data_IF_242159501248
#
_entry.id   IF_242159501248
#
_cell.length_a   1.000
_cell.length_b   1.000
_cell.length_c   1.000
_cell.angle_alpha   90.00
_cell.angle_beta   90.00
_cell.angle_gamma   90.00
#
_symmetry.space_group_name_H-M   'P 1'
#
loop_
_entity.id
_entity.type
_entity.pdbx_description
1 polymer ?
#
# COMPACT_ATOMS: atom_id res chain seq x y z
N UNK A 1 -12.21 -7.93 13.90
CA UNK A 1 -11.35 -7.48 13.72
C UNK A 1 -10.80 -6.78 12.18
N UNK A 2 -10.14 -5.32 12.38
CA UNK A 2 -10.65 -4.37 11.47
C UNK A 2 -9.20 -4.96 10.28
N UNK A 3 -9.54 -4.61 8.89
CA UNK A 3 -8.75 -5.55 7.74
C UNK A 3 -8.01 -4.14 7.14
N UNK A 4 -6.92 -4.00 6.65
CA UNK A 4 -6.57 -2.68 6.08
C UNK A 4 -6.14 -3.58 4.62
N UNK A 5 -5.71 -2.23 3.72
CA UNK A 5 -5.53 -3.38 2.37
C UNK A 5 -4.50 -2.38 1.96
N UNK A 6 -3.47 -3.47 0.93
CA UNK A 6 -2.39 -2.47 0.76
C UNK A 6 -2.40 -2.25 -0.82
N UNK A 7 -2.58 -0.95 -0.94
CA UNK A 7 -2.64 -0.51 -2.51
C UNK A 7 -1.81 0.73 -2.51
N UNK A 8 -1.18 0.76 -3.87
CA UNK A 8 0.34 1.65 -3.85
C UNK A 8 -0.11 2.63 -5.02
N UNK A 9 0.34 4.12 -5.04
CA UNK A 9 -0.25 5.31 -5.97
C UNK A 9 1.39 5.62 -6.78
N UNK A 10 0.47 5.94 -8.17
CA UNK A 10 1.79 6.92 -8.43
C UNK A 10 1.01 8.19 -9.10
N UNK A 11 1.82 9.59 -8.60
CA UNK A 11 1.46 10.57 -9.55
C UNK A 11 2.06 10.73 -10.29
N UNK A 12 1.79 10.54 -11.88
CA UNK A 12 2.34 10.86 -12.90
C UNK A 12 2.88 12.33 -13.92
N UNK A 13 3.70 13.08 -13.04
CA UNK A 13 4.20 14.32 -13.34
C UNK A 13 3.36 14.76 -14.29
N UNK A 14 3.80 13.89 -16.09
CA UNK A 14 3.80 14.97 -17.19
C UNK A 14 2.44 14.91 -17.46
N UNK A 15 1.52 13.99 -16.93
CA UNK A 15 0.29 14.10 -17.04
C UNK A 15 -0.92 14.66 -16.27
N UNK A 16 -0.32 14.85 -15.23
CA UNK A 16 -1.21 16.08 -14.10
C UNK A 16 -1.66 16.99 -14.74
N UNK A 17 -1.33 18.03 -15.72
CA UNK A 17 -1.59 19.39 -16.02
C UNK A 17 -2.82 18.98 -17.20
N UNK A 18 -2.85 17.66 -17.93
CA UNK A 18 -4.36 17.11 -18.70
C UNK A 18 -5.04 16.19 -17.96
N UNK A 19 -5.04 15.53 -17.79
CA UNK A 19 -5.74 14.58 -16.60
C UNK A 19 -5.87 14.96 -15.08
N UNK A 20 -5.16 15.96 -14.51
CA UNK A 20 -5.49 15.58 -12.84
C UNK A 20 -5.19 14.49 -12.16
N UNK A 21 -5.36 14.94 -10.77
CA UNK A 21 -5.01 13.74 -10.03
C UNK A 21 -6.77 12.87 -9.55
N UNK A 22 -7.69 13.24 -9.79
CA UNK A 22 -8.96 12.64 -9.87
C UNK A 22 -8.63 11.19 -10.38
N UNK A 23 -8.59 10.41 -9.66
CA UNK A 23 -8.80 8.84 -10.86
C UNK A 23 -10.22 8.64 -11.16
N UNK A 24 -11.03 9.07 -11.72
CA UNK A 24 -12.69 9.48 -12.33
C UNK A 24 -11.83 8.47 -13.77
N UNK A 25 -13.43 7.92 -14.20
CA UNK A 25 -12.91 7.46 -15.60
C UNK A 25 -12.00 5.85 -15.69
N UNK A 26 -11.96 5.74 -17.23
CA UNK A 26 -11.67 4.47 -17.49
C UNK A 26 -10.21 4.50 -17.02
N UNK A 27 -9.65 3.05 -15.94
CA UNK A 27 -8.77 3.10 -15.36
C UNK A 27 -7.20 2.95 -16.14
N UNK A 28 -7.49 2.13 -17.62
CA UNK A 28 -6.70 1.86 -18.24
C UNK A 28 -5.84 2.69 -19.25
N UNK A 29 -6.59 3.94 -19.11
CA UNK A 29 -6.03 4.88 -19.19
C UNK A 29 -4.57 5.32 -19.44
N UNK A 30 -3.72 5.51 -20.55
CA UNK A 30 -2.20 5.80 -20.28
C UNK A 30 -2.23 7.53 -19.84
N UNK A 31 -2.81 8.29 -20.07
CA UNK A 31 -2.76 9.58 -20.22
C UNK A 31 -3.07 10.40 -18.48
N UNK A 32 -3.37 9.10 -17.94
CA UNK A 32 -3.50 9.45 -16.40
C UNK A 32 -2.58 10.31 -15.42
N UNK A 33 -3.28 11.61 -14.82
CA UNK A 33 -1.78 11.86 -13.89
C UNK A 33 -2.08 11.03 -12.15
N UNK A 34 -2.92 10.58 -12.20
CA UNK A 34 -2.74 9.39 -11.32
C UNK A 34 -3.03 8.03 -11.68
N UNK A 35 -2.04 6.91 -10.81
CA UNK A 35 -2.46 5.61 -11.19
C UNK A 35 -1.98 4.83 -9.55
N UNK A 36 -3.35 3.90 -9.63
CA UNK A 36 -3.31 2.46 -8.48
C UNK A 36 -1.84 2.00 -8.73
N UNK A 37 -1.29 1.14 -8.17
CA UNK A 37 0.32 0.48 -8.41
C UNK A 37 0.23 -0.54 -7.48
N UNK A 38 1.10 -1.48 -7.82
CA UNK A 38 1.39 -2.77 -6.60
C UNK A 38 2.12 -1.96 -5.56
N UNK A 39 1.99 -2.40 -4.44
CA UNK A 39 2.85 -2.06 -2.90
C UNK A 39 4.54 -2.00 -3.62
N UNK A 40 5.48 -1.06 -3.26
CA UNK A 40 6.77 -1.03 -3.29
C UNK A 40 6.99 -0.24 -4.80
N UNK A 41 6.17 0.38 -5.42
CA UNK A 41 6.52 0.27 -7.50
C UNK A 41 6.54 1.54 -7.63
N UNK A 42 5.80 2.60 -6.60
CA UNK A 42 5.96 3.89 -6.43
C UNK A 42 5.90 5.04 -5.53
N UNK A 43 4.68 5.16 -5.14
CA UNK A 43 5.02 6.37 -4.42
C UNK A 43 4.95 6.65 -2.56
N UNK A 44 4.22 5.00 -2.00
CA UNK A 44 3.82 4.68 -0.71
C UNK A 44 5.20 4.33 -0.32
N UNK A 45 5.73 5.17 0.91
CA UNK A 45 6.69 4.16 2.02
C UNK A 45 6.11 3.70 2.60
N UNK A 46 6.07 1.88 2.31
CA UNK A 46 5.73 1.03 3.12
C UNK A 46 6.26 0.56 4.30
N UNK A 47 7.39 1.10 4.28
CA UNK A 47 8.26 1.18 5.42
C UNK A 47 7.76 1.90 6.86
N UNK A 48 7.54 3.27 6.08
CA UNK A 48 6.84 4.17 6.61
C UNK A 48 5.35 3.55 7.54
N UNK A 49 4.42 3.15 6.86
CA UNK A 49 2.75 2.46 6.79
C UNK A 49 2.79 1.67 7.52
N UNK A 50 3.98 0.83 7.43
CA UNK A 50 3.52 -0.17 8.66
C UNK A 50 4.22 0.10 9.68
N UNK A 51 4.98 0.86 9.95
CA UNK A 51 5.74 1.67 11.57
C UNK A 51 4.86 1.99 12.17
N UNK A 52 4.02 2.42 11.27
CA UNK A 52 3.25 3.53 11.99
C UNK A 52 1.62 2.63 12.23
N UNK A 53 2.12 1.41 11.58
CA UNK A 53 0.48 0.69 12.01
C UNK A 53 0.76 -0.18 13.31
N UNK A 54 2.22 -0.36 13.17
CA UNK A 54 2.49 -0.73 14.17
C UNK A 54 2.84 0.13 16.07
N UNK A 55 2.38 1.29 15.66
CA UNK A 55 2.76 2.04 16.47
C UNK A 55 1.48 2.52 17.44
N UNK A 56 0.31 1.86 16.36
CA UNK A 56 -1.04 2.35 16.98
C UNK A 56 -1.90 1.04 17.21
N UNK A 57 -1.05 0.24 17.71
CA UNK A 57 -1.16 -1.63 17.91
C UNK A 57 -1.95 -2.42 17.00
N UNK A 58 -2.09 -1.93 15.37
CA UNK A 58 -2.27 -2.69 14.65
C UNK A 58 -1.24 -3.89 13.90
N UNK A 59 -2.02 -5.34 13.88
CA UNK A 59 -1.13 -6.23 13.83
C UNK A 59 -2.23 -7.62 13.24
N UNK A 60 -2.88 -6.70 12.78
CA UNK A 60 -3.88 -7.20 11.87
C UNK A 60 -4.19 -7.84 10.20
N UNK A 61 -4.89 -8.10 9.66
CA UNK A 61 -4.31 -8.84 8.12
C UNK A 61 -4.25 -7.27 7.38
N UNK A 62 -2.73 -7.44 6.67
CA UNK A 62 -2.76 -6.37 5.25
C UNK A 62 -3.17 -7.05 4.18
N UNK A 63 -4.25 -6.80 3.70
CA UNK A 63 -4.47 -7.56 2.23
C UNK A 63 -4.49 -6.90 1.21
N UNK A 64 -3.73 -7.73 -0.02
CA UNK A 64 -3.27 -7.01 -1.16
C UNK A 64 -4.44 -6.37 -2.10
N UNK A 65 -4.44 -5.58 -2.71
CA UNK A 65 -5.35 -4.96 -4.03
C UNK A 65 -5.03 -5.07 -5.04
N UNK A 66 -5.24 -5.48 -6.10
CA UNK A 66 -4.73 -5.69 -7.42
C UNK A 66 -5.56 -5.01 -8.00
N UNK A 67 -5.37 -3.40 -8.20
CA UNK A 67 -5.93 -2.18 -9.50
C UNK A 67 -4.82 -2.04 -10.70
N UNK A 68 -3.69 -2.91 -10.48
CA UNK A 68 -2.40 -2.47 -11.73
C UNK A 68 -2.75 -3.14 -13.12
N UNK A 69 -2.78 -2.73 -14.23
CA UNK A 69 -2.60 -3.05 -15.15
C UNK A 69 -1.63 -3.07 -15.92
N UNK A 70 -0.31 -3.34 -15.42
CA UNK A 70 1.33 -3.15 -15.70
C UNK A 70 1.45 -4.70 -15.28
N UNK A 71 0.42 -5.92 -14.88
CA UNK A 71 1.39 -6.81 -14.82
C UNK A 71 0.13 -7.88 -14.68
N UNK A 72 -0.08 -9.06 -14.53
CA UNK A 72 -1.42 -10.44 -13.86
C UNK A 72 -1.56 -10.62 -12.90
N UNK A 73 -2.75 -10.75 -12.49
CA UNK A 73 -2.40 -10.85 -11.26
C UNK A 73 -1.80 -11.72 -10.36
N UNK A 74 -1.41 -12.97 -10.80
CA UNK A 74 -0.16 -13.77 -10.06
C UNK A 74 0.37 -12.90 -9.65
N UNK A 75 1.30 -12.79 -10.52
CA UNK A 75 2.78 -11.72 -10.64
C UNK A 75 2.70 -10.98 -9.70
N UNK A 76 1.31 -9.92 -9.98
CA UNK A 76 1.64 -8.98 -8.75
C UNK A 76 1.22 -9.43 -7.21
N UNK A 77 0.51 -10.20 -6.64
CA UNK A 77 0.53 -11.34 -6.08
C UNK A 77 1.98 -11.84 -4.96
N UNK A 78 2.64 -12.70 -6.01
CA UNK A 78 4.24 -12.97 -6.04
C UNK A 78 5.27 -11.91 -5.66
N UNK A 79 5.31 -10.37 -6.57
CA UNK A 79 5.96 -9.90 -6.12
C UNK A 79 5.80 -8.73 -4.99
N UNK A 80 4.13 -8.63 -5.06
CA UNK A 80 4.05 -7.84 -3.55
C UNK A 80 3.91 -8.32 -2.46
N UNK A 81 3.89 -9.74 -2.41
CA UNK A 81 4.06 -10.89 -1.15
C UNK A 81 5.63 -10.40 -0.95
N UNK A 82 6.29 -10.60 -2.11
CA UNK A 82 7.64 -10.83 -1.78
C UNK A 82 8.51 -9.86 -1.41
N UNK A 83 8.15 -8.56 -1.48
CA UNK A 83 8.50 -7.13 -1.45
C UNK A 83 7.66 -6.75 0.41
N UNK A 84 6.64 -7.21 1.13
CA UNK A 84 5.81 -5.98 2.05
C UNK A 84 6.17 -7.59 3.00
N UNK A 85 6.20 -8.78 2.98
CA UNK A 85 6.51 -9.84 3.91
C UNK A 85 7.90 -9.45 4.67
N UNK A 86 9.09 -8.86 4.49
CA UNK A 86 10.16 -9.32 5.10
C UNK A 86 9.69 -7.79 5.89
N UNK A 87 9.05 -6.96 5.62
CA UNK A 87 8.94 -5.40 6.55
C UNK A 87 7.74 -5.87 7.33
N UNK A 88 7.09 -6.86 7.47
CA UNK A 88 5.48 -7.12 8.19
C UNK A 88 5.95 -7.29 10.07
N UNK A 89 5.57 -6.33 10.97
CA UNK A 89 6.43 -6.40 12.39
C UNK A 89 5.31 -8.00 13.19
N UNK A 90 5.56 -8.72 13.32
CA UNK A 90 5.17 -9.99 13.86
C UNK A 90 4.53 -9.54 15.20
N UNK A 91 4.83 -8.78 16.34
CA UNK A 91 4.67 -8.94 17.50
C UNK A 91 5.22 -7.40 17.78
N UNK A 92 4.02 -6.45 19.01
CA UNK A 92 4.85 -5.67 19.55
C UNK A 92 6.01 -5.44 19.96
N UNK A 93 6.86 -4.58 20.71
CA UNK A 93 7.79 -4.45 21.69
C UNK A 93 7.66 -4.70 22.76
N UNK A 94 8.51 -5.46 23.84
CA UNK A 94 8.07 -5.87 24.53
C UNK A 94 8.37 -4.77 25.49
N UNK A 95 8.69 -3.99 25.83
CA UNK A 95 9.17 -2.60 26.70
C UNK A 95 7.71 -2.07 26.89
N UNK A 96 6.78 -2.31 25.75
CA UNK A 96 5.46 -1.18 25.25
C UNK A 96 5.16 -1.08 26.24
N UNK A 97 4.42 0.08 26.90
CA UNK A 97 3.65 0.23 27.88
C UNK A 97 2.40 1.13 28.01
N UNK A 98 2.51 1.87 26.74
CA UNK A 98 1.39 2.74 26.23
C UNK A 98 -0.10 2.80 25.70
N UNK A 99 -0.87 3.34 26.26
CA UNK A 99 -2.48 3.14 26.13
C UNK A 99 -2.77 2.07 24.82
N UNK A 100 -2.25 2.92 23.62
CA UNK A 100 -2.72 1.53 22.51
C UNK A 100 -2.16 -0.04 22.55
N UNK A 101 -1.80 -0.51 23.76
CA UNK A 101 -1.10 -2.16 23.68
C UNK A 101 -1.41 -2.24 25.26
N UNK A 102 -2.86 -1.94 26.08
CA UNK A 102 -3.36 -2.67 27.11
C UNK A 102 -4.44 -3.33 26.76
N UNK A 103 -4.15 -4.56 26.16
CA UNK A 103 -5.02 -5.44 25.89
C UNK A 103 -5.35 -6.56 27.48
#
# INVERSE_FOLDING_TARGET
MLKKHAKDAQIVKHNIGRSGLNPNGNYRRIDRGFRFRMPGWRNISWKNVITELARVGYFGSLNFEHEDITMSRLDGISKTSAYLKPMLIGAPFEGRNDLNFRF
#
